data_IF_568860460773
#
_entry.id   IF_568860460773
#
_cell.length_a   1.000
_cell.length_b   1.000
_cell.length_c   1.000
_cell.angle_alpha   90.00
_cell.angle_beta   90.00
_cell.angle_gamma   90.00
#
_symmetry.space_group_name_H-M   'P 1'
#
loop_
_entity.id
_entity.type
_entity.pdbx_description
1 polymer ?
#
# COMPACT_ATOMS: atom_id res chain seq x y z
N UNK A 1 -14.24 8.44 -19.34
CA UNK A 1 -14.54 8.68 -18.00
C UNK A 1 -13.98 6.95 -17.47
N UNK A 2 -13.86 6.83 -16.35
CA UNK A 2 -13.91 5.40 -16.16
C UNK A 2 -14.85 4.72 -15.47
N UNK A 3 -14.85 3.25 -16.21
CA UNK A 3 -16.08 2.22 -15.76
C UNK A 3 -15.94 2.07 -14.51
N UNK A 4 -17.47 1.56 -14.17
CA UNK A 4 -17.61 0.95 -12.74
C UNK A 4 -16.48 0.10 -12.13
N UNK A 5 -16.55 -1.00 -13.09
CA UNK A 5 -15.35 -2.08 -13.14
C UNK A 5 -13.94 -1.45 -12.53
N UNK A 6 -13.56 -0.74 -13.68
CA UNK A 6 -11.98 0.25 -13.15
C UNK A 6 -11.75 0.89 -12.18
N UNK A 7 -13.13 1.60 -11.52
CA UNK A 7 -13.25 1.90 -10.61
C UNK A 7 -12.95 1.35 -9.40
N UNK A 8 -13.93 -0.18 -9.18
CA UNK A 8 -13.70 -1.23 -8.22
C UNK A 8 -12.07 -1.58 -8.34
N UNK A 9 -11.95 -2.12 -9.69
CA UNK A 9 -10.49 -2.78 -9.78
C UNK A 9 -9.38 -1.75 -9.16
N UNK A 10 -9.35 -0.29 -9.37
CA UNK A 10 -8.40 0.88 -8.79
C UNK A 10 -8.10 0.87 -7.57
N UNK A 11 -9.47 0.76 -6.85
CA UNK A 11 -9.91 1.11 -5.55
C UNK A 11 -9.11 -0.02 -4.91
N UNK A 12 -9.78 -1.45 -5.32
CA UNK A 12 -9.12 -2.29 -4.56
C UNK A 12 -7.42 -2.44 -4.86
N UNK A 13 -6.80 -2.27 -5.97
CA UNK A 13 -5.54 -1.97 -6.18
C UNK A 13 -4.79 -0.58 -5.33
N UNK A 14 -5.54 0.23 -5.15
CA UNK A 14 -5.11 1.48 -4.06
C UNK A 14 -4.91 0.88 -2.25
N UNK A 15 -5.98 -0.30 -2.03
CA UNK A 15 -5.92 -0.58 -1.05
C UNK A 15 -4.58 -1.64 -0.57
N UNK A 16 -4.37 -2.23 -2.03
CA UNK A 16 -3.20 -3.25 -1.78
C UNK A 16 -3.27 -4.41 -0.54
N UNK A 17 -3.61 -5.76 -0.93
CA UNK A 17 -3.53 -5.99 0.45
C UNK A 17 -2.57 -6.91 -0.04
N UNK A 18 -1.33 -6.75 1.07
CA UNK A 18 0.20 -7.05 1.36
C UNK A 18 0.37 -8.31 2.38
N UNK A 19 0.14 -9.25 0.98
CA UNK A 19 -0.06 -10.76 1.84
C UNK A 19 1.91 -10.88 2.75
N UNK A 20 2.38 -10.42 2.32
CA UNK A 20 4.36 -10.88 2.54
C UNK A 20 5.11 -8.97 2.74
N UNK A 21 5.03 -8.42 3.72
CA UNK A 21 5.96 -7.18 3.83
C UNK A 21 7.32 -7.19 3.68
N UNK A 22 7.99 -7.86 2.96
CA UNK A 22 9.38 -8.51 3.04
C UNK A 22 9.88 -6.76 2.55
N UNK A 23 9.86 -5.91 1.87
CA UNK A 23 10.58 -4.50 2.02
C UNK A 23 10.48 -4.00 3.45
N UNK A 24 8.90 -3.91 4.17
CA UNK A 24 8.95 -2.96 5.85
C UNK A 24 10.44 -4.13 6.44
N UNK A 25 10.12 -5.69 6.30
CA UNK A 25 11.33 -5.98 7.24
C UNK A 25 12.85 -6.00 6.50
N UNK A 26 12.83 -5.82 5.69
CA UNK A 26 14.65 -5.34 5.58
C UNK A 26 14.48 -4.04 5.45
N UNK A 27 13.44 -3.11 5.58
CA UNK A 27 14.02 -1.57 6.48
C UNK A 27 14.32 -1.79 7.52
N UNK A 28 13.49 -2.93 8.83
CA UNK A 28 13.63 -2.82 9.81
C UNK A 28 15.06 -3.37 10.07
N UNK A 29 15.10 -4.50 9.89
CA UNK A 29 16.34 -5.79 9.65
C UNK A 29 17.56 -4.35 9.32
N UNK A 30 17.54 -3.82 8.38
CA UNK A 30 19.08 -2.76 8.07
C UNK A 30 18.94 -1.67 9.16
N UNK A 31 17.56 -1.28 9.63
CA UNK A 31 17.80 -0.26 10.88
C UNK A 31 17.87 -0.63 12.57
N UNK A 32 18.67 -2.29 12.24
CA UNK A 32 18.51 -2.77 13.26
C UNK A 32 17.92 -3.75 14.01
N UNK A 33 16.69 -3.51 13.72
CA UNK A 33 15.75 -4.45 14.23
C UNK A 33 15.97 -5.79 15.04
N UNK A 34 15.85 -6.33 16.28
CA UNK A 34 16.28 -7.84 16.83
C UNK A 34 14.93 -8.67 16.09
N UNK A 35 13.53 -8.15 15.51
CA UNK A 35 12.70 -8.83 15.44
C UNK A 35 12.14 -7.96 14.21
N UNK A 36 12.58 -8.13 12.77
CA UNK A 36 12.06 -7.54 11.90
C UNK A 36 10.70 -7.55 11.15
N UNK A 37 9.70 -8.84 11.87
CA UNK A 37 9.03 -9.95 11.42
C UNK A 37 7.49 -9.36 12.26
N UNK A 38 8.00 -8.33 13.45
CA UNK A 38 7.27 -8.19 14.39
C UNK A 38 6.22 -7.26 14.10
N UNK A 39 6.09 -6.52 13.18
CA UNK A 39 4.56 -5.55 12.40
C UNK A 39 3.90 -6.32 11.42
N UNK A 40 4.37 -7.97 11.30
CA UNK A 40 3.61 -8.57 10.19
C UNK A 40 1.95 -8.60 10.28
N UNK A 41 1.60 -9.40 11.55
CA UNK A 41 0.35 -9.20 11.85
C UNK A 41 -0.39 -7.82 11.81
N UNK A 42 0.31 -7.00 12.25
CA UNK A 42 -0.29 -5.85 11.79
C UNK A 42 -0.21 -4.84 11.29
N UNK A 43 -0.01 -5.50 10.04
CA UNK A 43 0.73 -4.86 8.59
C UNK A 43 -0.79 -5.49 7.88
N UNK A 44 -1.22 -6.85 8.60
CA UNK A 44 -2.10 -7.98 7.55
C UNK A 44 -3.39 -7.02 8.21
N UNK A 45 -3.66 -7.19 9.02
CA UNK A 45 -4.78 -6.22 9.68
C UNK A 45 -5.03 -4.96 9.18
N UNK A 46 -4.23 -4.46 9.18
CA UNK A 46 -4.46 -3.01 8.15
C UNK A 46 -4.79 -2.85 7.05
N UNK A 47 -4.16 -3.86 6.05
CA UNK A 47 -4.54 -3.77 4.99
C UNK A 47 -5.61 -4.44 4.48
N UNK A 48 -6.08 -5.82 5.64
CA UNK A 48 -7.60 -6.72 5.37
C UNK A 48 -8.61 -4.97 5.18
N UNK A 49 -8.31 -4.58 6.62
CA UNK A 49 -9.28 -3.36 7.12
C UNK A 49 -9.51 -2.47 5.37
N UNK A 50 -8.36 -2.01 5.55
CA UNK A 50 -8.45 -1.09 4.48
C UNK A 50 -8.97 -1.45 3.02
N UNK A 51 -8.63 -2.73 2.61
CA UNK A 51 -8.89 -3.50 1.47
C UNK A 51 -10.49 -3.36 1.33
N UNK A 52 -11.46 -4.16 2.81
CA UNK A 52 -12.62 -4.46 3.07
C UNK A 52 -13.29 -3.00 2.93
N UNK A 53 -13.14 -1.39 3.28
CA UNK A 53 -13.57 -0.22 3.32
C UNK A 53 -13.50 -0.25 1.67
N UNK A 54 -12.53 -0.13 1.07
CA UNK A 54 -12.53 -0.05 -0.57
C UNK A 54 -13.47 -0.69 -0.98
N UNK A 55 -13.56 -2.06 -1.12
CA UNK A 55 -14.80 -2.63 -1.33
C UNK A 55 -15.63 -1.99 -0.86
N UNK A 56 -15.96 -1.99 0.33
CA UNK A 56 -17.75 -1.88 0.50
C UNK A 56 -18.22 -0.24 0.39
N UNK A 57 -17.11 0.66 -0.10
CA UNK A 57 -17.21 2.25 -0.23
C UNK A 57 -17.74 1.99 -1.64
N UNK A 58 -16.97 1.04 -2.91
CA UNK A 58 -17.35 1.48 -4.17
C UNK A 58 -18.55 0.36 -4.11
N UNK A 59 -19.26 -0.60 -3.07
CA UNK A 59 -20.06 -1.44 -3.32
C UNK A 59 -21.27 -0.27 -3.18
N UNK A 60 -20.76 0.58 -2.08
CA UNK A 60 -22.42 1.55 -1.59
C UNK A 60 -22.73 2.70 -2.58
N UNK A 61 -21.50 3.02 -3.52
CA UNK A 61 -21.70 4.26 -4.37
C UNK A 61 -22.29 3.67 -5.29
N UNK A 62 -21.79 2.54 -5.73
CA UNK A 62 -21.97 1.96 -7.30
C UNK A 62 -23.26 1.29 -7.19
N UNK A 63 -23.79 0.88 -6.20
CA UNK A 63 -24.89 -0.07 -5.57
C UNK A 63 -24.97 -1.53 -5.93
N UNK A 64 -23.77 -2.14 -5.97
CA UNK A 64 -23.72 -3.20 -6.02
C UNK A 64 -23.90 -4.47 -5.26
N UNK A 65 -24.70 -5.46 -5.78
CA UNK A 65 -25.22 -6.76 -4.78
C UNK A 65 -24.05 -7.45 -4.38
N UNK A 66 -23.54 -7.49 -3.43
CA UNK A 66 -23.09 -8.26 -2.81
C UNK A 66 -23.34 -9.21 -2.40
N UNK A 67 -24.94 -9.58 -1.78
CA UNK A 67 -25.56 -10.91 -1.76
C UNK A 67 -25.88 -11.85 -2.74
N UNK A 68 -25.76 -11.29 -4.17
CA UNK A 68 -25.72 -12.27 -5.48
C UNK A 68 -24.81 -13.60 -5.19
N UNK A 69 -25.93 -14.42 -5.26
CA UNK A 69 -25.43 -15.92 -5.30
C UNK A 69 -24.02 -15.91 -6.43
N UNK A 70 -24.06 -15.71 -7.09
CA UNK A 70 -23.31 -15.58 -8.17
C UNK A 70 -21.95 -14.89 -7.38
N UNK A 71 -22.15 -13.65 -7.13
CA UNK A 71 -20.66 -13.08 -6.73
C UNK A 71 -20.69 -13.04 -5.16
N UNK A 72 -20.99 -13.94 -4.52
CA UNK A 72 -20.63 -14.83 -3.02
C UNK A 72 -19.76 -15.94 -3.31
N UNK A 73 -20.44 -16.62 -4.27
CA UNK A 73 -19.67 -18.10 -5.13
C UNK A 73 -18.62 -17.71 -5.55
N UNK A 74 -18.15 -16.56 -5.81
CA UNK A 74 -16.49 -15.96 -6.16
C UNK A 74 -16.02 -15.29 -5.15
N UNK A 75 -16.88 -14.73 -3.86
CA UNK A 75 -15.68 -13.83 -3.07
C UNK A 75 -15.75 -14.93 -1.92
N UNK A 76 -16.81 -15.23 -1.97
CA UNK A 76 -16.36 -16.25 -0.38
C UNK A 76 -15.22 -17.56 -0.65
N UNK A 77 -14.98 -18.51 -1.44
CA UNK A 77 -13.94 -19.15 -1.57
C UNK A 77 -12.59 -18.43 -1.47
N UNK A 78 -12.57 -17.20 -2.50
CA UNK A 78 -11.55 -16.40 -2.13
C UNK A 78 -11.45 -15.99 -0.70
N UNK A 79 -11.93 -15.41 0.18
CA UNK A 79 -11.99 -14.75 1.41
C UNK A 79 -11.74 -15.88 1.95
N UNK A 80 -12.50 -17.17 1.84
CA UNK A 80 -11.74 -18.44 2.74
C UNK A 80 -10.16 -18.65 2.39
N UNK A 81 -10.14 -18.76 1.14
CA UNK A 81 -8.77 -18.84 0.69
C UNK A 81 -7.68 -18.25 1.33
N UNK A 82 -7.76 -16.48 1.18
CA UNK A 82 -6.56 -15.73 1.63
C UNK A 82 -6.65 -15.91 3.24
N UNK A 83 -7.88 -15.72 3.84
CA UNK A 83 -8.13 -16.23 5.90
C UNK A 83 -7.43 -17.38 6.03
N UNK A 84 -7.45 -18.71 5.32
CA UNK A 84 -7.05 -20.00 5.37
C UNK A 84 -4.96 -19.43 5.12
N UNK A 85 -4.82 -18.95 3.92
CA UNK A 85 -3.67 -18.51 3.93
C UNK A 85 -3.11 -17.50 4.82
N UNK A 86 -4.03 -16.39 5.39
CA UNK A 86 -2.93 -15.79 6.36
C UNK A 86 -3.01 -16.89 7.75
N UNK A 87 -4.15 -17.53 8.19
CA UNK A 87 -4.28 -17.84 9.46
C UNK A 87 -2.77 -19.12 9.47
N UNK A 88 -2.44 -19.79 8.11
CA UNK A 88 -1.23 -20.26 7.55
C UNK A 88 0.39 -19.81 8.30
N UNK A 89 0.35 -18.51 7.76
CA UNK A 89 0.98 -17.71 7.45
C UNK A 89 1.58 -16.89 8.69
N UNK A 90 0.57 -17.02 9.62
CA UNK A 90 0.71 -16.95 11.44
C UNK A 90 0.83 -17.91 12.05
N UNK A 91 1.38 -18.60 11.46
CA UNK A 91 1.36 -20.30 12.56
C UNK A 91 3.15 -20.33 12.07
N UNK A 92 4.05 -19.71 11.06
CA UNK A 92 5.05 -19.65 10.66
C UNK A 92 6.06 -18.80 11.83
N UNK A 93 7.69 -19.46 11.80
CA UNK A 93 8.27 -18.53 12.54
C UNK A 93 8.81 -17.20 11.61
N UNK A 94 9.29 -16.17 12.16
CA UNK A 94 9.66 -14.91 11.43
C UNK A 94 10.87 -15.41 10.50
N UNK A 95 11.57 -16.63 10.89
CA UNK A 95 12.84 -17.12 9.82
C UNK A 95 11.85 -17.87 8.65
N UNK A 96 10.66 -18.61 9.02
CA UNK A 96 10.46 -19.28 7.77
C UNK A 96 9.53 -18.46 6.80
N UNK A 97 8.78 -17.11 7.54
CA UNK A 97 8.43 -16.37 6.60
C UNK A 97 9.25 -15.90 5.56
N UNK A 98 10.68 -15.25 6.37
CA UNK A 98 11.22 -14.78 5.43
C UNK A 98 11.92 -15.38 4.59
N UNK A 99 12.34 -16.83 4.68
CA UNK A 99 12.70 -17.85 3.74
C UNK A 99 11.72 -17.92 2.30
N UNK A 100 10.22 -18.05 2.95
CA UNK A 100 9.36 -18.74 2.10
C UNK A 100 8.94 -17.15 1.34
N UNK A 101 8.85 -16.11 2.12
CA UNK A 101 9.17 -15.09 1.40
C UNK A 101 9.91 -14.84 0.05
N UNK A 102 10.80 -14.82 0.73
CA UNK A 102 12.48 -15.03 -0.72
C UNK A 102 11.88 -15.71 -1.60
N UNK A 103 12.02 -16.97 -0.89
CA UNK A 103 12.12 -18.07 -2.10
C UNK A 103 10.34 -17.43 -3.39
N UNK A 104 9.25 -17.41 -2.68
CA UNK A 104 8.35 -17.38 -3.58
C UNK A 104 8.14 -15.87 -4.51
N UNK A 105 9.02 -14.85 -3.94
CA UNK A 105 9.14 -13.79 -4.54
C UNK A 105 10.14 -13.68 -5.90
N UNK A 106 11.24 -14.50 -5.39
CA UNK A 106 12.36 -15.21 -6.51
C UNK A 106 11.61 -16.10 -7.65
N UNK A 107 11.12 -17.24 -7.41
CA UNK A 107 10.56 -17.62 -8.12
C UNK A 107 9.79 -17.25 -8.86
N UNK A 108 8.59 -16.36 -8.36
CA UNK A 108 7.42 -15.72 -8.76
C UNK A 108 7.92 -14.64 -10.03
N UNK A 109 9.31 -14.17 -9.78
CA UNK A 109 9.62 -13.22 -10.77
C UNK A 109 10.25 -13.75 -11.45
N UNK A 110 11.47 -14.68 -11.57
CA UNK A 110 12.01 -15.19 -12.36
C UNK A 110 11.05 -16.17 -13.43
N UNK A 111 9.88 -17.03 -12.80
CA UNK A 111 8.63 -17.16 -13.34
C UNK A 111 7.98 -16.72 -14.14
N UNK A 112 7.83 -15.89 -13.90
CA UNK A 112 7.13 -14.54 -14.70
C UNK A 112 7.98 -14.25 -15.88
N UNK A 113 9.46 -13.95 -16.22
CA UNK A 113 10.08 -13.96 -17.44
C UNK A 113 10.27 -15.19 -17.85
N UNK A 114 9.96 -16.13 -17.30
CA UNK A 114 10.31 -17.56 -18.21
C UNK A 114 9.33 -17.61 -19.31
N UNK A 115 8.02 -17.18 -18.15
CA UNK A 115 6.55 -17.58 -18.99
C UNK A 115 6.72 -16.74 -20.32
N UNK A 116 7.01 -15.60 -19.91
CA UNK A 116 6.63 -14.29 -21.16
C UNK A 116 8.06 -14.82 -22.31
N UNK A 117 9.07 -15.47 -21.61
CA UNK A 117 9.80 -15.66 -22.88
C UNK A 117 9.45 -17.22 -23.62
N UNK A 118 8.58 -17.97 -23.00
CA UNK A 118 8.35 -19.46 -23.30
C UNK A 118 7.16 -19.38 -24.38
N UNK A 119 5.94 -18.23 -23.85
CA UNK A 119 5.17 -17.98 -24.19
C UNK A 119 5.44 -16.88 -25.32
N UNK A 120 6.41 -16.13 -25.88
CA UNK A 120 6.53 -15.54 -27.39
C UNK A 120 7.48 -17.13 -28.19
N UNK A 121 8.39 -17.54 -27.59
CA UNK A 121 9.17 -18.39 -28.53
C UNK A 121 7.90 -19.19 -29.04
N UNK A 122 6.52 -19.99 -28.26
CA UNK A 122 5.69 -21.03 -28.70
C UNK A 122 5.41 -19.96 -29.88
N UNK A 123 5.02 -18.99 -29.74
CA UNK A 123 3.91 -18.30 -30.39
C UNK A 123 4.61 -17.71 -31.74
N UNK A 124 6.09 -18.04 -31.88
CA UNK A 124 6.87 -17.21 -32.82
C UNK A 124 7.39 -15.92 -32.59
N UNK A 125 6.98 -15.24 -31.50
CA UNK A 125 6.88 -13.24 -31.45
C UNK A 125 8.80 -13.47 -31.01
N UNK A 126 9.24 -12.52 -31.83
CA UNK A 126 10.59 -11.86 -31.41
C UNK A 126 10.21 -10.99 -30.15
N UNK A 127 10.78 -11.88 -29.27
CA UNK A 127 10.25 -11.41 -28.02
C UNK A 127 11.08 -10.14 -27.44
N UNK A 128 12.82 -10.35 -28.03
CA UNK A 128 13.32 -8.24 -28.00
C UNK A 128 13.04 -7.99 -28.65
N UNK A 129 12.45 -7.70 -29.82
CA UNK A 129 11.60 -6.86 -30.54
C UNK A 129 10.62 -6.03 -30.06
N UNK A 130 9.49 -6.98 -29.42
CA UNK A 130 8.76 -6.55 -28.59
C UNK A 130 8.71 -6.03 -27.33
N UNK A 131 9.76 -6.20 -26.62
CA UNK A 131 10.16 -5.94 -25.72
C UNK A 131 10.98 -4.48 -25.77
N UNK A 132 11.42 -4.23 -26.84
CA UNK A 132 12.18 -3.25 -26.86
C UNK A 132 11.05 -2.15 -26.99
N UNK A 133 10.31 -2.25 -28.10
CA UNK A 133 9.04 -1.85 -27.91
C UNK A 133 8.19 -1.04 -26.88
N UNK A 134 7.55 -1.94 -26.21
CA UNK A 134 7.12 -1.87 -24.52
C UNK A 134 7.58 -0.98 -24.01
N UNK A 135 8.97 -0.86 -24.33
CA UNK A 135 9.81 -0.31 -23.17
C UNK A 135 10.19 1.17 -23.88
N UNK A 136 9.96 1.60 -24.69
CA UNK A 136 9.64 2.66 -25.58
C UNK A 136 8.30 3.12 -25.57
N UNK A 137 7.15 2.23 -25.77
CA UNK A 137 5.76 2.84 -25.22
C UNK A 137 5.65 3.32 -23.47
N UNK A 138 6.57 2.62 -22.45
CA UNK A 138 6.42 2.52 -21.10
C UNK A 138 7.44 3.98 -20.83
N UNK A 139 8.55 4.30 -21.89
CA UNK A 139 9.21 5.52 -21.78
C UNK A 139 7.96 6.85 -21.98
N UNK A 140 7.42 6.74 -22.72
CA UNK A 140 5.92 7.92 -23.69
C UNK A 140 4.83 7.74 -22.41
N UNK A 141 4.38 6.67 -21.60
CA UNK A 141 3.89 7.00 -20.35
C UNK A 141 4.75 7.55 -19.03
N UNK A 142 5.64 7.52 -18.78
CA UNK A 142 6.82 7.98 -18.06
C UNK A 142 6.57 9.71 -18.34
N UNK A 143 7.24 9.92 -19.06
CA UNK A 143 7.29 11.55 -19.65
C UNK A 143 5.81 12.08 -19.38
N UNK A 144 4.23 11.23 -19.90
CA UNK A 144 3.17 12.04 -19.29
C UNK A 144 3.05 11.97 -17.84
N UNK A 145 3.83 11.14 -17.18
CA UNK A 145 3.33 11.30 -15.73
C UNK A 145 4.61 11.75 -14.62
N UNK A 146 5.58 12.35 -15.48
CA UNK A 146 6.59 12.71 -14.94
C UNK A 146 6.31 13.97 -14.41
N UNK A 147 5.59 15.15 -14.44
CA UNK A 147 5.43 16.42 -14.15
C UNK A 147 4.43 16.56 -13.35
N UNK A 148 3.19 15.41 -13.16
CA UNK A 148 2.64 15.43 -11.89
C UNK A 148 3.32 14.81 -10.74
N UNK A 149 4.26 13.74 -11.00
CA UNK A 149 5.16 13.31 -9.60
C UNK A 149 5.96 14.65 -9.55
N UNK A 150 6.56 15.29 -10.18
CA UNK A 150 7.42 16.13 -9.53
C UNK A 150 6.75 17.37 -8.82
N UNK A 151 5.98 18.02 -9.19
CA UNK A 151 4.79 18.77 -8.47
C UNK A 151 3.92 18.23 -7.26
N UNK A 152 3.69 17.44 -7.23
CA UNK A 152 3.15 16.57 -6.12
C UNK A 152 4.74 16.51 -4.92
N UNK A 153 5.83 15.83 -5.32
CA UNK A 153 7.19 15.75 -4.46
C UNK A 153 7.52 17.00 -3.84
N UNK A 154 7.34 17.92 -5.02
CA UNK A 154 7.93 19.32 -4.72
C UNK A 154 7.08 19.95 -3.33
N UNK A 155 6.03 19.68 -3.66
CA UNK A 155 4.80 20.10 -2.51
C UNK A 155 4.90 19.65 -0.94
N UNK A 156 4.80 18.12 -0.90
CA UNK A 156 5.80 17.52 -0.23
C UNK A 156 6.93 18.13 0.25
N UNK A 157 7.62 18.65 -0.07
CA UNK A 157 9.45 19.07 0.03
C UNK A 157 8.98 20.47 0.27
N UNK A 158 8.10 21.16 -0.04
CA UNK A 158 7.78 22.84 1.01
C UNK A 158 7.46 22.61 1.92
N UNK A 159 6.34 21.37 2.39
CA UNK A 159 5.21 21.44 3.30
C UNK A 159 5.71 21.07 4.78
N UNK A 160 7.04 20.28 3.92
CA UNK A 160 8.20 19.85 5.18
C UNK A 160 8.99 20.65 5.55
N UNK A 161 9.80 21.01 4.71
CA UNK A 161 10.30 22.57 4.60
C UNK A 161 10.22 23.62 5.83
N UNK A 162 8.82 23.81 5.35
CA UNK A 162 7.91 25.20 5.65
C UNK A 162 7.62 25.37 7.20
N UNK A 163 7.65 23.87 8.14
CA UNK A 163 7.27 23.69 9.36
C UNK A 163 5.75 23.44 9.42
N UNK A 164 5.03 23.57 8.21
CA UNK A 164 3.42 23.92 8.90
C UNK A 164 3.24 22.31 8.85
N UNK A 165 4.21 21.08 8.99
CA UNK A 165 3.82 19.62 9.08
C UNK A 165 3.38 19.49 10.29
N UNK A 166 4.86 20.03 11.26
CA UNK A 166 5.21 19.83 12.70
C UNK A 166 4.27 20.84 13.16
N UNK A 167 3.66 22.15 12.73
CA UNK A 167 2.53 22.83 13.42
C UNK A 167 1.15 22.21 13.40
N UNK A 168 0.92 20.93 12.36
CA UNK A 168 -0.42 20.24 11.50
C UNK A 168 -0.44 19.05 13.17
N UNK A 169 0.93 19.08 13.31
CA UNK A 169 1.47 17.68 14.15
C UNK A 169 1.24 18.08 15.66
N UNK A 170 1.65 19.28 15.64
CA UNK A 170 1.49 19.63 17.02
C UNK A 170 0.19 20.09 17.55
N UNK A 171 -0.68 20.57 16.65
CA UNK A 171 -2.27 20.58 17.05
C UNK A 171 -2.88 19.20 17.01
N UNK A 172 -2.18 18.28 16.47
CA UNK A 172 -3.02 17.02 16.65
C UNK A 172 -2.82 16.74 17.90
N UNK A 173 -1.46 16.04 18.47
CA UNK A 173 -0.68 16.10 19.38
C UNK A 173 -1.84 16.31 20.91
N UNK A 174 -1.74 17.68 20.32
CA UNK A 174 -2.58 18.67 21.62
C UNK A 174 -4.49 18.44 21.99
N UNK A 175 -5.17 17.97 20.76
CA UNK A 175 -6.42 17.27 20.63
C UNK A 175 -6.65 16.30 21.13
N UNK A 176 -5.23 15.42 20.92
CA UNK A 176 -5.02 14.19 21.56
C UNK A 176 -4.88 13.87 23.32
N UNK A 177 -4.20 14.86 23.51
CA UNK A 177 -3.89 14.90 24.66
C UNK A 177 -5.08 15.64 25.49
N UNK A 178 -5.61 16.38 24.68
CA UNK A 178 -7.50 16.68 25.95
C UNK A 178 -8.00 15.91 25.99
N UNK A 179 -8.30 14.66 25.29
CA UNK A 179 -9.13 13.65 25.51
C UNK A 179 -8.56 12.40 26.02
N UNK A 180 -7.39 12.86 26.99
CA UNK A 180 -6.57 11.80 27.95
C UNK A 180 -6.22 10.88 26.99
N UNK A 181 -5.79 10.61 25.64
CA UNK A 181 -5.72 9.41 24.95
C UNK A 181 -4.20 9.74 24.56
N UNK A 182 -3.41 8.61 24.72
CA UNK A 182 -2.18 8.46 24.03
C UNK A 182 -1.71 8.74 22.55
N UNK A 183 -0.73 9.93 22.56
CA UNK A 183 -0.79 10.60 20.83
C UNK A 183 0.54 10.07 20.79
N UNK A 184 0.97 9.41 21.08
CA UNK A 184 2.94 8.46 20.25
C UNK A 184 2.20 8.09 18.74
N UNK A 185 1.10 7.99 18.37
CA UNK A 185 0.69 7.38 16.92
C UNK A 185 1.03 9.39 16.18
N UNK A 186 0.67 10.07 16.98
CA UNK A 186 1.12 11.07 16.14
C UNK A 186 2.45 11.50 15.16
N UNK A 187 3.51 11.17 15.59
CA UNK A 187 5.08 11.11 14.99
C UNK A 187 4.79 10.06 13.98
N UNK A 188 3.74 9.05 13.69
CA UNK A 188 4.00 8.13 13.07
C UNK A 188 3.20 9.05 11.24
N UNK A 189 2.55 10.17 11.72
CA UNK A 189 1.33 10.81 10.77
C UNK A 189 2.18 10.76 9.92
N UNK A 190 3.35 11.89 9.62
CA UNK A 190 3.82 12.16 8.31
C UNK A 190 4.45 11.25 7.27
N UNK A 191 4.31 9.97 7.78
CA UNK A 191 4.31 8.91 6.49
C UNK A 191 2.74 8.57 6.46
N UNK A 192 1.61 8.50 7.13
CA UNK A 192 0.48 8.30 6.44
C UNK A 192 -0.04 9.69 5.66
N UNK A 193 0.55 10.53 5.71
CA UNK A 193 -0.11 11.90 5.16
C UNK A 193 0.81 11.74 3.85
N UNK A 194 2.22 11.42 3.50
CA UNK A 194 2.61 11.30 2.43
C UNK A 194 2.74 10.38 1.60
N UNK A 195 1.75 9.06 1.95
CA UNK A 195 1.77 7.83 1.68
C UNK A 195 1.17 8.19 0.55
N UNK A 196 -0.28 8.51 0.14
CA UNK A 196 -0.98 8.82 -0.56
C UNK A 196 -0.60 9.01 -1.84
N UNK A 197 0.53 10.29 -1.85
CA UNK A 197 1.25 10.84 -3.11
C UNK A 197 2.05 9.82 -3.40
N UNK A 198 3.20 9.72 -2.38
CA UNK A 198 4.62 9.07 -2.78
C UNK A 198 4.98 8.02 -1.88
N UNK A 199 5.21 6.92 -1.86
CA UNK A 199 5.56 5.61 -1.16
C UNK A 199 6.95 5.36 -1.00
N UNK A 200 7.89 6.56 -1.89
CA UNK A 200 9.61 6.34 -1.86
C UNK A 200 9.32 7.58 -0.81
N UNK A 201 8.67 8.85 -0.57
CA UNK A 201 8.44 9.62 0.18
C UNK A 201 8.13 9.06 1.66
N UNK A 202 7.06 8.15 1.24
CA UNK A 202 6.80 7.74 2.85
C UNK A 202 7.62 6.92 3.52
N UNK A 203 8.23 6.40 2.58
CA UNK A 203 9.69 5.36 3.06
C UNK A 203 10.34 6.18 3.83
N UNK A 204 10.18 7.08 3.09
CA UNK A 204 11.72 7.80 3.57
C UNK A 204 11.14 8.45 5.10
N UNK A 205 10.17 8.64 5.21
CA UNK A 205 9.65 9.20 6.30
C UNK A 205 9.39 8.37 7.94
N UNK A 206 9.55 7.00 6.96
CA UNK A 206 9.43 5.47 8.02
C UNK A 206 10.72 5.28 8.30
N UNK A 207 11.87 5.62 7.53
CA UNK A 207 13.48 5.47 7.44
C UNK A 207 13.93 6.54 8.90
N UNK A 208 13.31 7.54 8.68
CA UNK A 208 13.73 8.80 9.54
C UNK A 208 12.77 8.32 11.10
N UNK A 209 11.85 8.30 11.53
CA UNK A 209 11.40 8.19 12.28
C UNK A 209 11.67 6.64 13.33
N UNK A 210 12.67 5.65 12.24
CA UNK A 210 12.99 4.13 12.64
C UNK A 210 14.43 5.41 13.35
N UNK A 211 15.05 6.02 13.06
CA UNK A 211 16.59 6.89 13.39
C UNK A 211 16.71 7.53 14.22
N UNK A 212 15.52 8.77 14.30
CA UNK A 212 14.94 9.40 15.51
C UNK A 212 14.52 9.38 16.61
N UNK A 213 13.75 7.75 16.35
CA UNK A 213 13.39 7.58 17.86
C UNK A 213 13.45 6.12 18.32
N UNK A 214 14.23 5.48 17.41
CA UNK A 214 14.58 3.83 17.13
C UNK A 214 13.58 3.30 16.89
N UNK A 215 13.76 1.55 16.22
CA UNK A 215 13.56 1.15 15.22
C UNK A 215 11.95 0.48 15.82
N UNK A 216 11.88 -0.27 17.23
CA UNK A 216 10.85 -0.76 17.94
C UNK A 216 10.14 0.46 18.68
N UNK A 217 10.78 1.65 18.64
CA UNK A 217 9.83 2.77 19.25
C UNK A 217 8.13 2.48 18.41
N UNK A 218 7.32 3.34 19.33
CA UNK A 218 5.85 3.16 19.16
C UNK A 218 5.86 3.69 17.54
N UNK A 219 5.99 5.09 17.35
CA UNK A 219 6.43 5.48 16.07
C UNK A 219 6.71 4.82 14.78
N UNK A 220 7.68 4.38 15.02
CA UNK A 220 8.29 3.29 14.46
C UNK A 220 7.73 2.55 13.96
N UNK A 221 6.79 1.47 14.99
CA UNK A 221 6.25 0.61 14.25
C UNK A 221 5.06 0.93 13.76
N UNK A 222 4.06 1.73 14.35
CA UNK A 222 3.11 2.56 13.16
C UNK A 222 3.22 2.95 12.00
N UNK A 223 4.70 3.73 12.07
CA UNK A 223 4.87 4.02 10.48
C UNK A 223 4.98 2.90 9.28
N UNK A 224 5.48 1.79 10.11
CA UNK A 224 5.94 0.54 9.23
C UNK A 224 4.85 -0.35 8.93
N UNK A 225 3.71 -0.14 9.87
CA UNK A 225 2.33 -0.82 9.83
C UNK A 225 1.83 0.16 8.76
N UNK A 226 1.33 1.45 8.77
CA UNK A 226 1.00 2.31 7.99
C UNK A 226 2.34 2.44 6.50
N UNK A 227 3.07 1.92 6.31
CA UNK A 227 3.99 1.84 5.36
C UNK A 227 3.43 0.45 4.59
N UNK A 228 3.61 -0.41 5.08
CA UNK A 228 2.85 -1.42 4.56
C UNK A 228 1.53 -2.05 4.41
N UNK A 229 0.59 -1.22 4.61
CA UNK A 229 -0.82 -1.47 4.89
C UNK A 229 -1.61 -1.11 3.61
N UNK A 230 -0.70 0.05 2.87
CA UNK A 230 -1.89 0.33 1.23
C UNK A 230 -1.30 1.00 0.31
N UNK A 231 -1.61 1.01 -0.97
CA UNK A 231 -0.35 1.28 -1.97
C UNK A 231 -0.50 3.45 -2.06
N UNK A 232 0.07 3.83 -3.06
CA UNK A 232 0.15 5.42 -3.47
C UNK A 232 -0.82 5.52 -3.98
N UNK A 233 -2.43 5.85 -3.46
CA UNK A 233 -3.34 6.25 -3.89
C UNK A 233 -3.93 7.15 -5.13
N UNK A 234 -2.72 8.61 -5.23
CA UNK A 234 -2.99 9.14 -6.42
C UNK A 234 -1.99 9.30 -7.38
N UNK A 235 -1.26 8.38 -7.01
CA UNK A 235 0.02 7.96 -8.31
C UNK A 235 -0.69 6.43 -8.77
N UNK A 236 -1.16 5.60 -8.05
CA UNK A 236 -1.72 4.49 -8.89
C UNK A 236 -3.32 5.18 -9.64
N UNK A 237 -3.78 5.69 -9.60
CA UNK A 237 -4.53 6.54 -9.90
C UNK A 237 -4.52 7.11 -11.47
N UNK A 238 -2.64 7.79 -11.11
CA UNK A 238 -2.43 9.07 -12.17
C UNK A 238 -1.72 7.71 -13.13
N UNK A 239 -1.55 6.81 -12.80
CA UNK A 239 -0.67 5.81 -13.88
C UNK A 239 -1.95 5.21 -14.46
N UNK A 240 -2.67 4.37 -13.94
CA UNK A 240 -4.19 3.89 -14.19
C UNK A 240 -4.96 4.60 -15.32
N UNK A 241 -4.77 5.88 -15.20
CA UNK A 241 -5.95 6.88 -15.86
C UNK A 241 -5.45 7.30 -17.12
N UNK A 242 -3.82 7.76 -16.76
CA UNK A 242 -2.63 8.15 -17.59
C UNK A 242 -2.66 7.12 -18.75
N UNK A 243 -2.28 6.11 -18.28
CA UNK A 243 -2.12 4.70 -19.38
C UNK A 243 -2.97 4.12 -20.76
N UNK A 244 -4.52 4.51 -19.76
CA UNK A 244 -5.84 4.52 -20.48
C UNK A 244 -6.21 5.61 -21.05
N UNK A 245 -5.81 6.79 -20.96
CA UNK A 245 -6.75 7.63 -21.23
C UNK A 245 -7.65 8.51 -20.76
N UNK A 246 -7.97 8.36 -19.66
CA UNK A 246 -9.19 8.57 -18.19
C UNK A 246 -9.06 10.07 -18.00
N UNK A 247 -9.66 10.64 -18.78
CA UNK A 247 -9.38 12.50 -17.81
C UNK A 247 -10.80 12.64 -16.97
N UNK A 248 -11.90 11.52 -16.12
CA UNK A 248 -12.62 11.84 -15.23
C UNK A 248 -12.30 10.65 -14.86
N UNK A 249 -11.83 10.84 -12.91
CA UNK A 249 -11.95 9.48 -12.22
C UNK A 249 -13.46 9.31 -11.57
N UNK A 250 -14.05 10.13 -11.94
CA UNK A 250 -15.74 9.71 -10.76
C UNK A 250 -15.43 9.87 -9.30
N UNK A 251 -15.90 8.80 -8.84
CA UNK A 251 -15.58 8.13 -7.50
C UNK A 251 -14.95 7.65 -6.61
N UNK A 252 -13.67 7.20 -7.58
CA UNK A 252 -12.06 6.59 -7.54
C UNK A 252 -11.41 6.78 -6.28
N UNK A 253 -11.51 8.55 -6.85
CA UNK A 253 -10.49 9.63 -5.86
C UNK A 253 -11.36 9.02 -4.27
N UNK A 254 -12.18 9.24 -3.89
CA UNK A 254 -13.24 9.44 -2.69
C UNK A 254 -13.03 7.78 -2.27
N UNK A 255 -13.06 6.80 -3.28
CA UNK A 255 -13.37 5.32 -2.54
C UNK A 255 -12.02 5.13 -1.95
N UNK A 256 -10.93 5.64 -2.50
CA UNK A 256 -9.14 5.09 -2.58
C UNK A 256 -8.94 5.86 -1.01
N UNK A 257 -9.08 7.16 -1.07
CA UNK A 257 -8.69 8.04 -0.06
C UNK A 257 -9.49 7.35 1.13
N UNK A 258 -10.84 6.87 1.42
CA UNK A 258 -11.45 6.36 2.55
C UNK A 258 -10.75 4.97 2.74
N UNK A 259 -10.56 4.47 1.49
CA UNK A 259 -9.74 3.02 1.91
C UNK A 259 -8.38 3.54 2.65
N UNK A 260 -7.71 3.98 2.27
CA UNK A 260 -6.50 4.85 2.54
C UNK A 260 -6.59 5.40 4.58
N UNK A 261 -7.65 6.00 4.51
CA UNK A 261 -7.73 6.33 5.91
C UNK A 261 -8.19 5.12 6.47
N UNK A 262 -9.12 4.62 6.16
CA UNK A 262 -9.18 3.11 6.82
C UNK A 262 -8.03 2.40 7.06
N UNK A 263 -7.24 2.88 6.37
CA UNK A 263 -5.72 1.88 6.61
C UNK A 263 -5.05 2.67 7.63
N UNK A 264 -4.82 3.56 7.51
CA UNK A 264 -4.04 4.25 8.37
C UNK A 264 -4.89 3.75 9.94
N UNK A 265 -5.81 4.79 10.25
CA UNK A 265 -6.60 4.36 11.23
C UNK A 265 -6.47 3.27 12.28
N UNK A 266 -6.98 1.81 11.10
CA UNK A 266 -6.99 0.31 11.52
C UNK A 266 -5.26 0.37 11.87
N UNK A 267 -3.96 0.70 11.04
CA UNK A 267 -2.88 0.56 11.52
C UNK A 267 -2.52 1.26 12.91
N UNK A 268 -3.09 2.28 13.08
CA UNK A 268 -2.94 3.23 14.44
C UNK A 268 -3.54 2.23 15.74
N UNK A 269 -4.91 1.50 15.45
CA UNK A 269 -5.26 1.03 16.36
C UNK A 269 -4.65 -0.29 16.69
N UNK A 270 -4.46 -1.02 15.55
CA UNK A 270 -3.40 -2.51 15.63
C UNK A 270 -2.65 -2.39 16.65
N UNK A 271 -1.46 -1.37 16.01
CA UNK A 271 -0.62 -1.24 16.82
C UNK A 271 -0.70 -0.87 18.41
N UNK A 272 -1.56 0.39 18.55
CA UNK A 272 -2.13 -0.08 20.29
C UNK A 272 -2.32 -1.13 20.95
N UNK A 273 -2.90 -1.89 19.93
CA UNK A 273 -3.58 -3.19 20.22
C UNK A 273 -1.94 -4.45 20.84
N UNK A 274 -1.30 -3.96 19.48
CA UNK A 274 -0.09 -4.98 20.02
C UNK A 274 1.42 -4.26 20.89
N UNK A 275 1.37 -3.40 20.83
CA UNK A 275 2.56 -2.46 21.32
C UNK A 275 2.66 -1.52 22.15
N UNK A 276 1.18 -1.20 22.58
CA UNK A 276 0.13 0.25 23.26
C UNK A 276 0.98 -0.61 25.01
#
# INVERSE_FOLDING_TARGET
AASNAQILFLVLNASSLTLLPVTIFMYRAQQGAPDPTLVFLPILLATSASTLVGLLSVTLVQRLRLWDPVVLAYLLPLALALGGFMALLATLSAAALAALSSLLGNLALFGMIVVFLVAGALRRVRVYDAFIEGAKEGFDVAKHLLPYLVAMLCAVGVLRASGALDVALGGIRWLVARTGWDARFVDALPTALVKPFSGSAARAMLIETMKTQGVDSFPALAAAVIQGSTETTFYVLAVYFGAVGIQRARHAVACALLAELAGVVAAILVCYWFFG
#
